data_IF_095577600121
#
_entry.id   IF_095577600121
#
_cell.length_a   1.000
_cell.length_b   1.000
_cell.length_c   1.000
_cell.angle_alpha   90.00
_cell.angle_beta   90.00
_cell.angle_gamma   90.00
#
_symmetry.space_group_name_H-M   'P 1'
#
loop_
_entity.id
_entity.type
_entity.pdbx_description
1 polymer ?
#
# COMPACT_ATOMS: atom_id res chain seq x y z
N UNK A 1 32.86 8.85 25.63
CA UNK A 1 32.31 8.29 24.87
C UNK A 1 30.81 8.09 24.21
N UNK A 2 30.13 9.36 23.71
CA UNK A 2 28.92 9.46 23.23
C UNK A 2 28.52 8.23 22.33
N UNK A 3 27.53 6.96 22.57
CA UNK A 3 27.01 5.81 22.17
C UNK A 3 26.17 6.71 21.28
N UNK A 4 26.63 6.43 19.66
CA UNK A 4 25.95 6.59 18.66
C UNK A 4 24.31 6.59 18.74
N UNK A 5 23.55 7.16 17.89
CA UNK A 5 22.11 7.06 17.97
C UNK A 5 21.86 5.57 18.02
N UNK A 6 20.57 4.75 18.87
CA UNK A 6 19.99 4.08 19.06
C UNK A 6 19.50 3.07 17.55
N UNK A 7 20.51 2.11 17.37
CA UNK A 7 19.90 1.29 16.59
C UNK A 7 18.39 0.29 16.59
N UNK A 8 17.44 0.46 15.65
CA UNK A 8 16.24 -0.88 15.42
C UNK A 8 16.25 -0.88 13.78
N UNK A 9 15.79 -2.27 14.18
CA UNK A 9 15.03 -3.12 12.68
C UNK A 9 13.93 -3.36 12.58
N UNK A 10 13.63 -2.59 12.01
CA UNK A 10 12.07 -2.66 11.50
C UNK A 10 11.61 -4.28 10.52
N UNK A 11 10.73 -5.04 10.75
CA UNK A 11 10.35 -6.00 10.26
C UNK A 11 9.35 -6.33 9.23
N UNK A 12 9.46 -6.02 7.88
CA UNK A 12 7.83 -5.46 7.21
C UNK A 12 6.90 -6.69 6.40
N UNK A 13 6.84 -7.60 6.74
CA UNK A 13 6.17 -8.74 5.93
C UNK A 13 4.49 -8.61 5.27
N UNK A 14 4.09 -9.23 4.74
CA UNK A 14 2.96 -9.81 4.01
C UNK A 14 2.68 -8.66 2.75
N UNK A 15 3.33 -7.81 2.40
CA UNK A 15 2.31 -6.80 1.01
C UNK A 15 2.83 -5.77 0.61
N UNK A 16 2.95 -5.48 -0.32
CA UNK A 16 3.57 -4.32 -0.82
C UNK A 16 2.46 -3.01 -0.09
N UNK A 17 1.57 -3.08 0.12
CA UNK A 17 0.56 -1.99 1.23
C UNK A 17 0.57 -1.86 2.80
N UNK A 18 1.42 -3.31 3.00
CA UNK A 18 1.82 -3.52 4.40
C UNK A 18 3.32 -2.41 4.07
N UNK A 19 4.16 -2.39 3.44
CA UNK A 19 5.08 -1.69 3.40
C UNK A 19 4.71 0.02 3.18
N UNK A 20 4.15 0.54 2.54
CA UNK A 20 3.38 1.70 2.57
C UNK A 20 3.21 2.10 3.89
N UNK A 21 1.84 1.48 4.35
CA UNK A 21 0.91 1.53 5.84
C UNK A 21 1.88 1.60 6.42
N UNK A 22 3.21 0.81 6.65
CA UNK A 22 4.64 0.83 8.00
C UNK A 22 4.95 2.12 7.44
N UNK A 23 5.15 3.77 6.55
CA UNK A 23 5.97 3.93 6.00
C UNK A 23 5.85 5.43 7.68
N UNK A 24 4.94 5.88 8.13
CA UNK A 24 4.60 6.66 9.42
C UNK A 24 5.29 6.13 10.81
N UNK A 25 5.24 5.17 10.97
CA UNK A 25 6.22 4.21 12.27
C UNK A 25 7.75 4.46 11.74
N UNK A 26 8.29 4.15 10.17
CA UNK A 26 9.36 4.61 9.78
C UNK A 26 9.79 6.30 10.46
N UNK A 27 9.02 7.04 9.87
CA UNK A 27 9.24 8.15 10.22
C UNK A 27 9.21 8.80 11.27
N UNK A 28 8.40 8.24 12.18
CA UNK A 28 7.90 8.12 13.59
C UNK A 28 9.66 8.00 14.26
N UNK A 29 10.32 6.74 13.72
CA UNK A 29 11.42 6.52 14.29
C UNK A 29 12.58 6.90 13.62
N UNK A 30 13.10 7.87 12.79
CA UNK A 30 13.91 8.71 12.54
C UNK A 30 13.47 9.92 13.27
N UNK A 31 12.15 10.57 13.73
CA UNK A 31 12.27 11.69 13.98
C UNK A 31 12.79 11.69 15.59
N UNK A 32 12.43 10.33 15.96
CA UNK A 32 12.83 9.98 17.29
C UNK A 32 14.49 9.91 17.71
N UNK A 33 15.09 9.95 15.98
CA UNK A 33 16.72 9.60 16.10
C UNK A 33 17.30 8.54 16.46
N UNK A 34 16.36 7.54 15.98
CA UNK A 34 16.71 6.11 15.93
C UNK A 34 17.82 5.86 14.25
N UNK A 35 18.54 4.82 14.43
CA UNK A 35 19.00 4.59 13.32
C UNK A 35 18.26 3.31 12.61
N UNK A 36 17.34 3.66 11.63
CA UNK A 36 16.25 2.63 10.80
C UNK A 36 16.85 1.38 10.12
N UNK A 37 17.06 0.28 10.34
CA UNK A 37 16.85 -0.23 9.44
C UNK A 37 15.53 -1.10 9.31
N UNK A 38 16.07 -1.60 8.01
CA UNK A 38 14.38 -2.25 7.06
C UNK A 38 14.48 -3.74 6.85
N UNK A 39 14.12 -4.79 7.24
CA UNK A 39 14.00 -6.25 6.91
C UNK A 39 12.63 -6.39 6.36
N UNK A 40 12.47 -6.96 5.24
CA UNK A 40 11.41 -7.52 3.97
C UNK A 40 11.63 -8.82 4.00
N UNK A 41 10.67 -9.21 4.15
CA UNK A 41 10.47 -10.96 3.61
C UNK A 41 10.62 -10.85 2.48
N UNK A 42 10.73 -12.26 2.20
CA UNK A 42 11.79 -12.60 0.94
C UNK A 42 10.43 -12.21 -0.66
N UNK A 43 9.76 -12.26 -0.43
CA UNK A 43 8.57 -12.22 -1.23
C UNK A 43 8.16 -10.56 -1.50
N UNK A 44 8.58 -9.88 -1.17
CA UNK A 44 8.12 -8.41 -0.68
C UNK A 44 9.62 -7.91 -1.05
N UNK A 45 10.77 -8.40 -1.83
CA UNK A 45 11.68 -7.37 -1.90
C UNK A 45 11.87 -6.72 -3.00
N UNK A 46 10.97 -6.65 -3.81
CA UNK A 46 11.48 -5.65 -4.93
C UNK A 46 10.21 -4.41 -4.37
N UNK A 47 9.91 -4.40 -2.90
CA UNK A 47 9.37 -3.02 -2.48
C UNK A 47 11.19 -2.40 -1.58
N UNK A 48 11.49 -3.19 -1.79
CA UNK A 48 13.09 -2.45 -0.73
C UNK A 48 13.60 -1.15 -1.85
N UNK A 49 13.81 -1.23 -3.18
CA UNK A 49 13.73 0.37 -4.04
C UNK A 49 12.80 1.34 -3.69
N UNK A 50 11.48 1.07 -3.49
CA UNK A 50 10.90 2.30 -2.78
C UNK A 50 11.40 2.71 -1.33
N UNK A 51 11.96 2.29 -0.78
CA UNK A 51 12.59 2.60 0.40
C UNK A 51 14.17 2.85 0.88
N UNK A 52 14.75 2.93 -0.39
CA UNK A 52 16.40 2.74 -0.34
C UNK A 52 16.81 3.96 -0.25
N UNK A 53 15.97 5.02 -1.35
CA UNK A 53 16.35 6.35 -1.07
C UNK A 53 15.98 7.33 -0.09
N UNK A 54 15.07 6.49 1.12
CA UNK A 54 14.87 7.46 1.77
C UNK A 54 15.59 8.04 3.52
N UNK A 55 15.90 9.07 3.57
CA UNK A 55 16.83 9.36 4.30
C UNK A 55 16.19 8.71 5.91
N UNK A 56 14.84 8.71 5.91
CA UNK A 56 14.87 7.96 7.19
C UNK A 56 15.19 6.34 7.58
N UNK A 57 15.77 5.53 6.14
CA UNK A 57 15.75 3.90 6.26
C UNK A 57 17.29 4.19 6.15
N UNK A 58 18.04 3.74 7.29
CA UNK A 58 19.81 3.76 6.69
C UNK A 58 20.41 2.41 5.99
N UNK A 59 19.29 1.20 5.83
CA UNK A 59 19.69 0.22 4.97
C UNK A 59 18.05 -0.38 4.62
N UNK A 60 18.35 -1.43 3.73
CA UNK A 60 16.88 -2.15 3.62
C UNK A 60 17.70 -3.77 3.03
N UNK A 61 17.11 -4.71 4.02
CA UNK A 61 17.47 -6.08 4.11
C UNK A 61 16.68 -6.92 3.53
N UNK A 62 17.16 -7.97 2.55
CA UNK A 62 16.23 -9.16 2.40
C UNK A 62 16.43 -10.02 3.17
N UNK A 63 15.47 -11.27 3.19
CA UNK A 63 15.65 -12.70 3.86
C UNK A 63 17.50 -13.03 3.65
N UNK A 64 17.45 -12.91 2.37
CA UNK A 64 18.75 -13.50 1.88
C UNK A 64 19.97 -12.83 2.17
N UNK A 65 20.14 -11.21 2.75
CA UNK A 65 20.96 -10.12 2.80
C UNK A 65 21.18 -10.14 4.19
N UNK A 66 20.24 -10.27 5.07
CA UNK A 66 20.26 -9.89 6.91
C UNK A 66 21.08 -11.34 7.13
N UNK A 67 22.65 -10.30 7.53
CA UNK A 67 22.53 -11.33 8.90
C UNK A 67 22.61 -10.47 10.41
N UNK A 68 21.54 -11.37 11.28
CA UNK A 68 21.67 -10.71 12.43
C UNK A 68 22.68 -11.24 13.38
N UNK A 69 23.57 -11.88 13.22
CA UNK A 69 24.81 -12.41 13.83
C UNK A 69 26.17 -11.01 14.03
N UNK A 70 26.16 -10.18 13.06
CA UNK A 70 26.93 -9.51 12.63
C UNK A 70 26.74 -7.72 13.49
N UNK A 71 25.03 -7.97 13.38
CA UNK A 71 24.72 -6.77 14.05
C UNK A 71 24.34 -7.14 15.46
N UNK A 72 23.62 -5.69 16.51
CA UNK A 72 23.31 -5.47 17.56
C UNK A 72 22.08 -4.41 17.65
N UNK A 73 21.05 -4.93 17.23
CA UNK A 73 19.78 -4.04 17.15
C UNK A 73 19.65 -3.59 19.13
N UNK A 74 19.12 -2.44 19.45
CA UNK A 74 18.74 -2.05 20.89
C UNK A 74 17.25 -2.65 21.00
N UNK A 75 16.01 -2.82 19.73
CA UNK A 75 15.18 -3.06 19.38
C UNK A 75 14.54 -3.73 17.92
N UNK A 76 14.16 -4.59 18.07
CA UNK A 76 13.59 -5.31 16.73
C UNK A 76 11.89 -5.13 16.52
N UNK A 77 11.22 -4.46 15.69
CA UNK A 77 9.66 -4.39 15.59
C UNK A 77 9.33 -4.65 14.61
N UNK A 78 8.47 -5.93 15.35
CA UNK A 78 7.98 -6.84 13.65
C UNK A 78 6.63 -6.04 13.68
N UNK A 79 6.81 -5.00 12.28
CA UNK A 79 5.46 -4.50 11.67
C UNK A 79 4.80 -5.91 10.45
N UNK A 80 4.48 -6.74 10.95
CA UNK A 80 3.56 -7.84 10.41
C UNK A 80 2.34 -7.64 10.62
N UNK A 81 1.57 -8.69 10.07
CA UNK A 81 0.02 -8.95 10.58
C UNK A 81 0.16 -9.32 11.80
N UNK A 82 -1.38 -8.74 12.53
CA UNK A 82 -1.25 -9.39 14.11
C UNK A 82 -1.55 -10.78 14.18
N UNK A 83 -2.00 -11.65 13.48
CA UNK A 83 -2.45 -12.65 13.45
C UNK A 83 -1.04 -13.81 12.96
N UNK A 84 0.00 -13.56 12.36
CA UNK A 84 1.24 -13.90 11.91
C UNK A 84 2.03 -13.88 13.63
N UNK A 85 1.56 -13.06 14.48
CA UNK A 85 2.31 -13.02 15.64
C UNK A 85 2.85 -14.01 16.41
N UNK A 86 1.96 -14.92 16.98
CA UNK A 86 2.48 -15.85 17.45
C UNK A 86 3.57 -16.57 17.53
N UNK A 87 3.40 -17.30 15.74
CA UNK A 87 4.42 -17.82 15.48
C UNK A 87 5.71 -17.16 15.13
N UNK A 88 5.83 -16.02 14.59
CA UNK A 88 7.17 -14.39 14.97
C UNK A 88 7.68 -14.81 16.10
N UNK A 89 6.69 -14.64 17.28
CA UNK A 89 6.97 -14.52 18.52
C UNK A 89 8.01 -15.97 18.78
N UNK A 90 7.46 -16.90 18.61
CA UNK A 90 7.72 -18.61 19.29
C UNK A 90 9.13 -18.43 18.01
N UNK A 91 9.17 -17.89 16.83
CA UNK A 91 10.59 -18.20 16.70
C UNK A 91 11.78 -17.34 17.07
N UNK A 92 11.61 -16.07 17.39
CA UNK A 92 12.42 -14.49 17.12
C UNK A 92 13.06 -14.51 18.88
N UNK A 93 11.84 -14.57 19.57
CA UNK A 93 11.83 -14.00 21.08
C UNK A 93 12.68 -14.08 21.95
N UNK A 94 13.18 -15.41 21.58
CA UNK A 94 14.50 -16.23 22.43
C UNK A 94 15.77 -15.22 21.52
N UNK A 95 15.82 -14.90 20.77
CA UNK A 95 16.80 -14.73 19.98
C UNK A 95 17.17 -13.12 19.68
N UNK A 96 15.71 -12.25 19.54
CA UNK A 96 16.08 -10.85 18.88
C UNK A 96 15.39 -10.29 20.33
N UNK A 97 15.96 -8.87 20.18
CA UNK A 97 15.48 -8.07 21.46
C UNK A 97 13.77 -7.33 20.93
N UNK A 98 12.87 -8.23 20.89
CA UNK A 98 11.69 -7.82 19.88
C UNK A 98 10.90 -6.76 20.54
N UNK A 99 10.59 -5.99 20.60
CA UNK A 99 9.02 -4.80 20.86
C UNK A 99 8.01 -5.08 21.23
N UNK A 100 7.28 -5.54 22.15
CA UNK A 100 6.20 -6.18 22.65
C UNK A 100 4.91 -5.15 21.61
N UNK A 101 3.90 -6.27 21.25
CA UNK A 101 3.17 -6.15 20.28
C UNK A 101 2.04 -4.99 21.13
N UNK A 102 1.26 -4.37 20.78
CA UNK A 102 0.51 -2.73 20.98
C UNK A 102 -0.48 -3.71 21.72
N UNK A 103 -1.09 -4.33 20.80
CA UNK A 103 -2.50 -4.82 20.99
C UNK A 103 -2.77 -6.46 21.37
N UNK A 104 -3.48 -6.78 21.79
CA UNK A 104 -4.01 -8.40 22.10
C UNK A 104 -5.26 -8.78 20.58
N UNK A 105 -5.51 -8.08 19.87
CA UNK A 105 -6.51 -7.95 19.03
C UNK A 105 -5.23 -8.94 17.89
N UNK A 106 -5.91 -10.03 16.87
CA UNK A 106 -5.69 -10.71 16.07
C UNK A 106 -5.96 -9.82 14.46
N UNK A 107 -6.51 -9.08 14.78
CA UNK A 107 -6.85 -8.30 13.33
C UNK A 107 -6.37 -6.74 13.52
N UNK A 108 -6.22 -5.81 11.96
CA UNK A 108 -6.67 -4.90 12.01
C UNK A 108 -7.29 -4.18 12.41
N UNK A 109 -7.77 -3.30 13.78
CA UNK A 109 -8.91 -2.44 13.32
C UNK A 109 -8.57 -0.97 12.22
N UNK A 110 -7.02 -0.59 12.69
CA UNK A 110 -6.41 0.37 12.12
C UNK A 110 -4.69 0.48 11.18
N UNK A 111 -4.34 -0.26 10.55
CA UNK A 111 -3.06 -0.89 10.19
C UNK A 111 -2.16 0.36 10.40
N UNK A 112 -1.95 1.34 10.08
CA UNK A 112 -0.80 2.51 10.49
C UNK A 112 -0.92 2.86 11.53
N UNK A 113 -1.82 2.59 12.56
CA UNK A 113 -2.15 2.93 14.07
C UNK A 113 -1.01 2.10 14.80
N UNK A 114 -1.76 0.85 14.33
CA UNK A 114 -1.00 -0.35 14.61
C UNK A 114 0.45 -0.80 14.45
N UNK A 115 0.87 -0.24 13.66
CA UNK A 115 2.29 0.22 12.92
C UNK A 115 3.28 1.35 14.03
N UNK A 116 2.61 2.42 14.02
CA UNK A 116 2.87 3.29 14.66
C UNK A 116 2.80 3.53 16.64
N UNK A 117 2.14 2.54 16.53
CA UNK A 117 2.07 2.40 18.14
C UNK A 117 3.46 1.25 18.52
N UNK A 118 3.66 0.97 17.99
CA UNK A 118 5.61 -0.13 18.16
C UNK A 118 6.49 1.11 18.25
N UNK A 119 6.29 2.57 17.65
CA UNK A 119 7.04 3.94 18.38
C UNK A 119 6.78 4.29 19.36
N UNK A 120 5.18 4.65 19.58
CA UNK A 120 4.56 4.91 20.83
C UNK A 120 5.30 4.49 22.17
N UNK A 121 5.49 2.77 22.26
CA UNK A 121 6.02 1.93 22.86
C UNK A 121 7.18 2.70 23.67
N UNK A 122 8.24 3.21 22.36
CA UNK A 122 8.95 3.72 22.70
C UNK A 122 9.11 5.15 22.74
N UNK A 123 8.18 5.73 23.13
CA UNK A 123 7.93 7.11 23.44
C UNK A 123 7.93 8.30 22.52
N UNK A 124 7.42 7.86 21.11
CA UNK A 124 6.76 8.36 20.55
C UNK A 124 5.31 9.20 21.00
N UNK A 125 5.03 10.56 21.02
CA UNK A 125 4.12 11.07 21.27
C UNK A 125 2.79 10.69 20.77
N UNK A 126 1.48 10.87 21.33
CA UNK A 126 0.54 10.07 20.48
C UNK A 126 -0.21 10.67 19.76
N UNK A 127 -0.30 12.35 20.35
CA UNK A 127 -1.20 13.21 19.44
C UNK A 127 -0.08 13.42 18.16
N UNK A 128 1.21 12.97 17.98
CA UNK A 128 2.01 12.97 16.24
C UNK A 128 1.56 11.47 15.78
N UNK A 129 1.24 11.93 14.03
CA UNK A 129 0.54 10.81 13.38
C UNK A 129 0.92 11.29 12.50
N UNK A 130 1.94 11.29 11.74
CA UNK A 130 2.85 10.76 10.38
C UNK A 130 1.85 10.60 9.42
N UNK A 131 2.03 11.22 8.36
CA UNK A 131 1.10 10.10 7.04
C UNK A 131 1.60 9.24 6.11
N UNK A 132 1.10 8.63 5.06
CA UNK A 132 1.92 7.43 4.91
C UNK A 132 2.78 8.62 3.49
N UNK A 133 4.31 8.19 3.44
CA UNK A 133 4.87 9.03 2.62
C UNK A 133 6.01 8.15 2.09
N UNK A 134 6.27 8.57 0.39
CA UNK A 134 7.23 8.16 0.08
C UNK A 134 8.28 8.80 -0.53
N UNK A 135 9.29 9.21 -0.32
CA UNK A 135 10.27 10.05 -1.30
C UNK A 135 10.38 9.65 -2.76
N UNK A 136 9.84 9.80 -3.39
CA UNK A 136 9.28 9.26 -4.72
C UNK A 136 9.20 10.59 -5.47
N UNK A 137 9.85 11.42 -6.51
CA UNK A 137 9.23 12.56 -7.17
C UNK A 137 9.14 11.67 -8.83
N UNK A 138 8.50 12.33 -9.43
CA UNK A 138 8.09 11.69 -11.01
C UNK A 138 9.55 12.17 -11.14
N UNK A 139 9.95 11.02 -12.28
CA UNK A 139 10.84 10.88 -13.06
C UNK A 139 10.59 11.81 -14.40
N UNK A 140 12.01 12.20 -14.81
CA UNK A 140 11.83 12.89 -16.62
C UNK A 140 11.22 11.73 -17.48
N UNK A 141 11.05 10.64 -17.13
CA UNK A 141 9.70 9.98 -18.21
C UNK A 141 8.71 10.35 -18.15
N UNK A 142 8.40 10.98 -19.30
CA UNK A 142 6.87 11.42 -19.28
C UNK A 142 6.44 10.60 -20.02
N UNK A 143 6.07 9.47 -19.49
CA UNK A 143 5.44 8.85 -20.41
C UNK A 143 3.41 9.21 -20.23
N UNK A 144 4.01 10.10 -18.88
CA UNK A 144 2.67 9.87 -18.34
C UNK A 144 2.34 11.65 -17.84
N UNK A 145 1.68 12.42 -17.83
CA UNK A 145 1.45 13.82 -16.92
C UNK A 145 -0.05 14.62 -16.44
N UNK A 146 -0.17 15.18 -15.57
CA UNK A 146 -0.85 16.14 -14.86
C UNK A 146 -2.32 15.90 -15.07
N UNK A 147 -2.39 15.95 -16.75
CA UNK A 147 -3.92 15.58 -17.24
C UNK A 147 -3.61 13.73 -17.80
N UNK A 148 -3.05 12.60 -17.28
CA UNK A 148 -3.19 11.61 -17.17
C UNK A 148 -4.09 10.56 -16.54
N UNK A 149 -4.45 10.31 -16.24
CA UNK A 149 -5.44 9.25 -15.41
C UNK A 149 -4.75 7.89 -15.91
N UNK A 150 -4.35 7.43 -14.87
CA UNK A 150 -3.44 6.10 -14.47
C UNK A 150 -4.47 5.25 -13.64
N UNK A 151 -4.84 3.63 -14.45
CA UNK A 151 -5.40 2.58 -14.03
C UNK A 151 -4.69 1.72 -13.16
N UNK A 152 -4.81 1.53 -12.20
CA UNK A 152 -4.32 0.45 -11.41
C UNK A 152 -5.36 -0.65 -11.68
N UNK A 153 -5.92 -1.63 -12.00
CA UNK A 153 -6.77 -2.32 -12.47
C UNK A 153 -6.77 -3.82 -11.32
N UNK A 154 -5.02 -4.36 -10.98
CA UNK A 154 -4.63 -5.39 -10.45
C UNK A 154 -5.04 -5.67 -8.92
N UNK A 155 -4.67 -7.11 -8.46
CA UNK A 155 -4.68 -7.09 -7.52
C UNK A 155 -4.28 -8.66 -6.96
N UNK A 156 -3.65 -9.00 -5.79
CA UNK A 156 -2.89 -10.55 -5.86
C UNK A 156 -4.02 -11.35 -6.77
N UNK A 157 -3.96 -12.66 -6.83
CA UNK A 157 -4.95 -13.82 -7.30
C UNK A 157 -5.44 -14.51 -6.66
N UNK A 158 -6.44 -15.59 -6.98
CA UNK A 158 -6.77 -16.16 -5.96
C UNK A 158 -7.68 -15.45 -5.60
N UNK A 159 -8.40 -15.86 -3.72
CA UNK A 159 -9.38 -15.07 -3.03
C UNK A 159 -9.22 -13.17 -3.56
N UNK A 160 -7.98 -12.38 -3.55
CA UNK A 160 -7.68 -11.40 -3.76
C UNK A 160 -8.23 -11.10 -4.34
N UNK A 161 -8.44 -11.78 -5.94
CA UNK A 161 -9.25 -11.24 -7.26
C UNK A 161 -10.73 -10.48 -7.09
N UNK A 162 -11.52 -11.19 -5.80
CA UNK A 162 -12.43 -10.61 -5.79
C UNK A 162 -12.54 -8.81 -5.53
N UNK A 163 -11.02 -8.40 -5.15
CA UNK A 163 -11.11 -6.82 -4.67
C UNK A 163 -11.47 -6.19 -6.49
N UNK A 164 -11.28 -6.82 -7.27
CA UNK A 164 -11.18 -6.57 -8.62
C UNK A 164 -12.41 -5.92 -9.09
N UNK A 165 -12.60 -4.71 -9.69
CA UNK A 165 -13.90 -3.88 -9.99
C UNK A 165 -13.64 -4.10 -11.73
N UNK A 166 -14.85 -4.47 -11.72
CA UNK A 166 -14.84 -4.91 -13.30
C UNK A 166 -14.74 -4.12 -14.91
N UNK A 167 -14.97 -2.80 -13.98
CA UNK A 167 -15.34 -1.98 -15.20
C UNK A 167 -14.55 -1.08 -15.74
N UNK A 168 -13.36 -1.40 -15.14
CA UNK A 168 -11.86 -0.87 -15.71
C UNK A 168 -11.81 -0.04 -17.45
N UNK A 169 -11.96 -1.10 -18.56
CA UNK A 169 -12.22 -0.50 -19.61
C UNK A 169 -13.28 0.22 -19.69
N UNK A 170 -14.16 -0.09 -19.40
CA UNK A 170 -15.16 1.13 -20.30
C UNK A 170 -15.22 2.60 -19.15
N UNK A 171 -14.37 2.46 -18.37
CA UNK A 171 -14.14 3.79 -17.23
C UNK A 171 -12.53 4.35 -18.24
N UNK A 172 -12.17 3.39 -19.18
CA UNK A 172 -10.82 4.05 -19.38
C UNK A 172 -11.09 5.07 -21.02
N UNK A 173 -12.43 4.16 -21.40
CA UNK A 173 -13.18 4.68 -22.70
C UNK A 173 -13.93 6.16 -22.26
N UNK A 174 -13.91 6.73 -21.35
CA UNK A 174 -14.61 7.97 -20.49
C UNK A 174 -13.61 8.88 -20.87
N UNK A 175 -12.14 8.58 -21.22
CA UNK A 175 -10.99 9.59 -21.27
C UNK A 175 -10.12 9.66 -21.99
N UNK A 176 -9.78 10.68 -22.47
CA UNK A 176 -8.82 10.75 -23.46
C UNK A 176 -7.58 10.21 -23.44
N UNK A 177 -6.97 10.87 -22.21
CA UNK A 177 -5.70 10.32 -21.76
C UNK A 177 -5.28 9.43 -20.58
N UNK A 178 -5.47 8.05 -20.68
CA UNK A 178 -5.57 7.15 -20.26
C UNK A 178 -4.22 6.35 -20.38
N UNK A 179 -3.60 5.89 -19.00
CA UNK A 179 -2.74 4.95 -19.07
C UNK A 179 -2.78 3.84 -17.59
N UNK A 180 -2.47 2.59 -18.20
CA UNK A 180 -2.86 1.26 -16.95
C UNK A 180 -1.61 1.00 -16.83
N UNK A 181 -1.39 0.56 -15.67
CA UNK A 181 -0.03 -0.09 -14.91
C UNK A 181 -0.08 -1.41 -13.86
N UNK A 182 0.43 -2.28 -13.87
CA UNK A 182 0.24 -3.56 -13.03
C UNK A 182 1.15 -4.58 -14.03
N UNK A 183 0.72 -5.77 -13.47
CA UNK A 183 1.51 -7.10 -14.08
C UNK A 183 -0.16 -7.69 -14.96
N UNK A 184 0.75 -8.66 -15.79
CA UNK A 184 -0.46 -9.69 -16.55
C UNK A 184 -0.95 -10.37 -15.70
N UNK A 185 -0.38 -10.69 -14.67
CA UNK A 185 -1.18 -11.39 -13.49
C UNK A 185 -2.22 -10.95 -12.38
N UNK A 186 -1.67 -9.82 -12.45
CA UNK A 186 -3.05 -8.91 -11.48
C UNK A 186 -3.83 -8.54 -12.58
N UNK A 187 -3.93 -8.32 -13.61
CA UNK A 187 -5.17 -7.63 -14.19
C UNK A 187 -6.26 -8.91 -14.76
N UNK A 188 -5.72 -10.57 -14.55
CA UNK A 188 -6.88 -11.42 -14.70
C UNK A 188 -8.03 -11.06 -13.68
N UNK A 189 -9.16 -10.96 -14.52
CA UNK A 189 -10.46 -10.69 -13.68
C UNK A 189 -10.52 -12.84 -12.47
N UNK A 190 -11.60 -12.13 -12.04
CA UNK A 190 -12.12 -13.19 -11.09
C UNK A 190 -12.50 -14.11 -12.13
N UNK A 191 -12.95 -14.27 -13.01
CA UNK A 191 -13.08 -14.98 -14.10
C UNK A 191 -11.90 -15.21 -14.98
N UNK A 192 -11.20 -14.91 -14.94
CA UNK A 192 -9.44 -15.09 -15.34
C UNK A 192 -9.85 -14.48 -17.11
N UNK A 193 -10.81 -13.66 -17.28
CA UNK A 193 -10.53 -12.81 -18.15
C UNK A 193 -9.78 -11.68 -17.91
N UNK A 194 -8.87 -10.75 -18.77
CA UNK A 194 -7.92 -9.84 -18.67
C UNK A 194 -9.18 -8.67 -19.29
N UNK A 195 -8.93 -7.37 -18.98
CA UNK A 195 -9.74 -6.51 -19.22
C UNK A 195 -9.01 -6.30 -20.72
N UNK A 196 -9.77 -5.71 -21.53
CA UNK A 196 -9.18 -5.38 -23.04
C UNK A 196 -9.55 -3.81 -22.95
N UNK A 197 -8.61 -3.38 -22.89
CA UNK A 197 -8.46 -1.62 -23.30
C UNK A 197 -8.27 -1.30 -24.91
N UNK A 198 -9.05 -0.10 -25.26
CA UNK A 198 -8.90 0.25 -26.40
C UNK A 198 -7.59 1.09 -26.91
N UNK A 199 -7.19 1.03 -28.22
CA UNK A 199 -6.20 1.28 -28.68
C UNK A 199 -5.15 2.52 -28.40
N UNK A 200 -6.52 3.47 -27.76
CA UNK A 200 -5.48 4.64 -27.56
C UNK A 200 -5.17 5.19 -25.81
N UNK A 201 -5.38 3.85 -25.08
CA UNK A 201 -4.87 3.35 -23.89
C UNK A 201 -3.75 3.08 -23.63
N UNK A 202 -2.67 3.30 -23.11
CA UNK A 202 -1.26 3.84 -22.72
C UNK A 202 -1.13 2.43 -22.14
N UNK A 203 -0.60 1.39 -22.54
CA UNK A 203 -0.72 0.05 -21.66
C UNK A 203 0.82 -0.11 -21.48
N UNK A 204 1.36 -0.11 -19.93
CA UNK A 204 2.52 -0.40 -19.43
C UNK A 204 2.32 -1.51 -18.48
N UNK A 205 1.43 -2.48 -18.27
CA UNK A 205 1.73 -3.84 -18.18
C UNK A 205 2.89 -4.55 -18.25
N UNK A 206 3.68 -5.31 -16.87
CA UNK A 206 4.99 -5.77 -16.97
C UNK A 206 5.97 -5.07 -17.37
N UNK A 207 5.86 -3.68 -17.62
CA UNK A 207 7.35 -3.12 -18.25
C UNK A 207 8.16 -2.46 -17.24
N UNK A 208 7.57 -2.06 -15.83
CA UNK A 208 8.61 -1.34 -15.02
C UNK A 208 8.45 -2.25 -13.78
N UNK A 209 9.68 -1.57 -12.89
CA UNK A 209 9.62 -2.20 -11.87
C UNK A 209 9.27 -1.26 -11.04
N UNK A 210 8.74 -1.86 -9.80
CA UNK A 210 8.08 -0.98 -8.66
C UNK A 210 8.46 0.29 -8.72
N UNK A 211 9.81 0.60 -8.63
CA UNK A 211 10.27 1.98 -8.30
C UNK A 211 10.02 2.63 -9.68
N UNK A 212 9.90 2.48 -11.01
CA UNK A 212 9.70 3.31 -11.81
C UNK A 212 8.07 3.28 -11.81
N UNK A 213 7.73 2.09 -11.80
CA UNK A 213 6.10 2.42 -11.52
C UNK A 213 5.35 3.55 -10.31
N UNK A 214 6.02 3.52 -9.08
CA UNK A 214 5.80 4.28 -8.30
C UNK A 214 6.37 6.08 -8.89
N UNK A 215 7.33 6.25 -9.80
CA UNK A 215 7.56 7.35 -10.15
C UNK A 215 6.73 8.04 -11.36
N UNK A 216 6.01 7.15 -12.31
CA UNK A 216 4.93 6.75 -13.13
C UNK A 216 3.56 7.42 -11.87
N UNK A 217 3.36 6.70 -11.52
CA UNK A 217 2.38 7.35 -10.61
C UNK A 217 2.75 8.71 -10.07
N UNK A 218 3.60 9.06 -9.64
CA UNK A 218 3.87 10.43 -8.71
C UNK A 218 3.98 11.52 -10.23
N UNK A 219 3.91 11.46 -11.72
CA UNK A 219 3.72 12.03 -12.33
C UNK A 219 2.12 11.94 -12.93
N UNK A 220 1.31 11.46 -12.32
CA UNK A 220 -0.14 10.98 -12.95
C UNK A 220 -1.19 12.59 -12.39
N UNK A 221 -1.98 12.63 -13.13
CA UNK A 221 -3.03 13.56 -12.92
C UNK A 221 -4.05 13.21 -11.47
N UNK A 222 -4.22 12.19 -11.81
CA UNK A 222 -4.87 11.09 -10.92
C UNK A 222 -4.63 9.70 -10.85
N UNK A 223 -5.63 8.74 -10.07
CA UNK A 223 -5.19 7.30 -10.30
C UNK A 223 -6.53 6.96 -9.62
N UNK A 224 -6.72 5.75 -10.45
CA UNK A 224 -7.70 4.87 -9.51
C UNK A 224 -7.61 3.39 -9.87
N UNK A 225 -7.38 3.32 -8.68
CA UNK A 225 -7.20 1.38 -8.21
C UNK A 225 -8.05 0.77 -7.09
N UNK A 226 -8.06 -0.60 -7.11
CA UNK A 226 -8.47 -1.27 -6.19
C UNK A 226 -7.68 -1.44 -4.74
N UNK A 227 -8.17 -1.49 -3.76
CA UNK A 227 -7.45 -1.64 -2.33
C UNK A 227 -6.29 -2.71 -2.65
N UNK A 228 -5.55 -2.34 -3.29
CA UNK A 228 -4.20 -2.81 -3.51
C UNK A 228 -2.75 -2.06 -3.39
N UNK A 229 -1.77 -2.60 -3.42
CA UNK A 229 -0.39 -1.75 -3.11
C UNK A 229 0.09 -0.75 -4.18
N UNK A 230 -0.43 -1.00 -5.34
CA UNK A 230 -0.22 0.41 -6.22
C UNK A 230 -0.98 1.57 -5.52
N UNK A 231 -2.40 1.30 -5.42
CA UNK A 231 -3.37 2.68 -4.72
C UNK A 231 -2.62 3.15 -3.55
N UNK A 232 -1.99 2.28 -2.86
CA UNK A 232 -1.23 3.06 -1.31
C UNK A 232 0.23 3.37 -1.86
N UNK A 233 1.15 2.86 -3.03
CA UNK A 233 2.16 3.86 -3.49
C UNK A 233 1.83 5.13 -3.91
N UNK A 234 0.68 5.44 -5.03
CA UNK A 234 0.05 6.68 -5.18
C UNK A 234 0.20 7.32 -4.25
N UNK A 235 -1.07 6.51 -3.21
CA UNK A 235 -1.33 7.73 -2.44
C UNK A 235 -0.10 8.20 -1.28
N UNK A 236 0.76 7.91 -1.48
CA UNK A 236 2.39 8.07 -0.59
C UNK A 236 3.20 8.69 -1.00
N UNK A 237 2.99 8.80 -2.55
CA UNK A 237 3.89 9.90 -3.69
C UNK A 237 2.95 11.25 -3.72
N UNK A 238 1.77 11.07 -2.91
CA UNK A 238 1.13 12.27 -3.13
C UNK A 238 0.11 12.66 -4.22
N UNK A 239 0.08 11.50 -5.12
CA UNK A 239 -0.70 11.53 -6.31
C UNK A 239 -2.45 11.60 -5.88
N UNK A 240 -2.97 12.41 -6.48
CA UNK A 240 -5.14 11.95 -6.14
C UNK A 240 -5.10 10.59 -6.82
N UNK A 241 -5.98 10.16 -5.77
CA UNK A 241 -6.17 8.27 -5.49
C UNK A 241 -7.52 8.38 -4.97
N UNK A 242 -8.32 7.38 -6.00
CA UNK A 242 -9.48 6.90 -6.10
C UNK A 242 -9.05 5.29 -5.85
N UNK A 243 -9.80 5.21 -3.91
CA UNK A 243 -9.48 3.72 -4.32
C UNK A 243 -10.73 2.89 -3.91
N UNK A 244 -11.39 2.03 -4.79
CA UNK A 244 -12.15 1.19 -4.99
C UNK A 244 -12.08 0.09 -4.25
N UNK A 245 -13.74 0.20 -2.90
CA UNK A 245 -13.59 -0.74 -2.15
C UNK A 245 -14.74 -1.92 -2.00
N UNK A 246 -14.45 -2.57 -1.92
CA UNK A 246 -15.22 -4.21 -1.94
C UNK A 246 -15.43 -4.78 -0.55
N UNK A 247 -14.69 -6.42 -1.04
CA UNK A 247 -15.14 -7.05 0.43
C UNK A 247 -14.25 -6.70 1.86
N UNK A 248 -12.77 -5.37 0.94
CA UNK A 248 -12.28 -5.36 2.44
C UNK A 248 -12.76 -4.48 3.12
N UNK A 249 -12.33 -4.20 4.29
CA UNK A 249 -12.59 -3.48 5.54
C UNK A 249 -11.72 -1.95 5.10
N UNK A 250 -12.38 -1.08 4.51
CA UNK A 250 -11.39 0.18 4.63
C UNK A 250 -11.00 0.79 5.48
N UNK A 251 -10.97 0.61 6.78
CA UNK A 251 -11.08 1.69 8.02
C UNK A 251 -9.91 0.91 8.10
N UNK A 252 -8.76 -0.58 8.05
CA UNK A 252 -7.79 -1.02 8.16
C UNK A 252 -7.07 0.03 7.60
N UNK A 253 -7.06 1.13 6.34
CA UNK A 253 -6.35 2.01 6.38
C UNK A 253 -5.88 2.96 7.24
N UNK A 254 -6.40 3.05 8.43
CA UNK A 254 -6.41 4.59 9.20
C UNK A 254 -6.32 5.69 8.68
N UNK A 255 -5.64 6.27 8.70
CA UNK A 255 -5.20 7.81 8.27
C UNK A 255 -4.86 8.15 6.94
N UNK A 256 -5.90 8.50 6.44
CA UNK A 256 -5.75 8.70 4.93
C UNK A 256 -4.81 10.13 5.07
N UNK A 257 -4.18 10.31 3.90
CA UNK A 257 -3.61 11.74 3.45
C UNK A 257 -4.60 12.29 2.59
N UNK A 258 -4.67 13.69 2.24
CA UNK A 258 -5.40 14.42 1.60
C UNK A 258 -5.90 14.02 0.13
N UNK A 259 -5.02 13.47 -0.36
CA UNK A 259 -5.10 13.49 -1.86
C UNK A 259 -5.74 12.18 -1.95
N UNK A 260 -6.29 11.18 -0.86
CA UNK A 260 -6.94 10.36 -1.34
C UNK A 260 -8.64 10.22 -0.94
N UNK A 261 -9.17 9.34 -2.07
CA UNK A 261 -10.73 9.60 -1.85
C UNK A 261 -11.31 7.93 -1.96
N UNK A 262 -12.21 7.50 -0.73
CA UNK A 262 -12.50 6.05 -1.19
C UNK A 262 -13.62 5.81 -1.39
N UNK A 263 -14.29 5.36 -2.23
CA UNK A 263 -15.30 4.62 -3.15
C UNK A 263 -16.04 3.32 -2.92
N UNK A 264 -17.41 3.01 -2.08
CA UNK A 264 -17.75 2.24 -1.86
C UNK A 264 -18.76 2.00 -1.77
N UNK A 265 -19.49 0.87 -2.40
CA UNK A 265 -21.45 0.87 -2.29
C UNK A 265 -21.99 0.91 -0.81
N UNK A 266 -21.20 0.51 0.19
CA UNK A 266 -22.02 0.48 1.93
C UNK A 266 -23.05 -0.73 1.67
N UNK A 267 -22.76 -1.85 1.39
CA UNK A 267 -23.87 -3.18 1.54
C UNK A 267 -23.73 -3.39 3.20
N UNK A 268 -24.71 -4.17 3.60
CA UNK A 268 -24.65 -4.67 4.54
C UNK A 268 -23.93 -5.60 4.93
N UNK A 269 -23.03 -6.67 3.78
CA UNK A 269 -22.40 -7.28 3.90
C UNK A 269 -20.88 -6.93 3.74
N UNK A 270 -20.84 -5.95 2.82
CA UNK A 270 -19.27 -5.35 3.28
C UNK A 270 -19.21 -4.45 4.89
N UNK A 271 -17.68 -4.66 5.39
CA UNK A 271 -16.33 -5.88 4.36
C UNK A 271 -17.20 -7.09 5.02
N UNK A 272 -16.84 -8.16 4.37
CA UNK A 272 -17.14 -9.38 4.32
C UNK A 272 -15.57 -10.45 4.15
N UNK A 273 -14.24 -9.70 3.84
CA UNK A 273 -13.23 -10.00 4.12
C UNK A 273 -12.55 -9.93 5.88
N UNK A 274 -11.98 -11.41 6.44
CA UNK A 274 -11.83 -11.54 7.54
C UNK A 274 -13.02 -11.70 8.76
N UNK A 275 -14.21 -11.98 7.90
CA UNK A 275 -15.39 -12.52 8.29
C UNK A 275 -15.47 -13.97 7.66
N UNK A 276 -16.27 -14.57 8.96
CA UNK A 276 -17.00 -15.68 8.37
C UNK A 276 -17.77 -15.76 6.67
N UNK A 277 -18.01 -14.59 6.36
CA UNK A 277 -18.90 -14.08 5.51
C UNK A 277 -17.89 -14.01 3.64
N UNK A 278 -16.59 -13.98 3.78
CA UNK A 278 -16.13 -14.21 2.75
C UNK A 278 -16.81 -14.93 1.45
N UNK A 279 -17.15 -14.97 0.52
CA UNK A 279 -17.68 -15.64 -0.32
C UNK A 279 -19.92 -16.06 -0.27
N UNK A 280 -20.17 -15.21 0.52
CA UNK A 280 -21.65 -15.56 0.77
C UNK A 280 -22.16 -14.86 -0.22
N UNK A 281 -21.60 -14.09 -1.23
CA UNK A 281 -22.34 -13.64 -2.38
C UNK A 281 -21.73 -14.58 -3.73
N UNK A 282 -21.44 -16.13 -3.51
CA UNK A 282 -21.20 -16.40 -4.21
C UNK A 282 -19.89 -16.08 -5.45
N UNK A 283 -19.54 -15.16 -4.81
CA UNK A 283 -18.56 -14.69 -5.93
C UNK A 283 -18.58 -13.59 -6.63
N UNK A 284 -19.92 -13.24 -6.71
CA UNK A 284 -20.69 -12.01 -7.50
C UNK A 284 -19.98 -10.77 -7.33
N UNK A 285 -19.27 -10.39 -6.13
CA UNK A 285 -18.50 -9.02 -6.05
C UNK A 285 -19.71 -8.15 -6.00
N UNK A 286 -21.06 -8.25 -5.80
CA UNK A 286 -22.04 -6.62 -6.09
C UNK A 286 -21.57 -5.25 -5.03
N UNK A 287 -20.66 -5.86 -4.14
CA UNK A 287 -20.19 -4.60 -4.03
C UNK A 287 -19.30 -3.92 -4.54
N UNK A 288 -18.87 -4.16 -5.79
CA UNK A 288 -18.05 -3.90 -6.60
C UNK A 288 -18.94 -3.36 -8.16
N UNK A 289 -19.44 -4.41 -8.23
CA UNK A 289 -20.66 -4.45 -9.26
C UNK A 289 -21.61 -2.98 -9.14
N UNK A 290 -21.61 -2.90 -8.41
CA UNK A 290 -22.92 -1.65 -8.25
C UNK A 290 -21.84 -0.49 -8.35
N UNK A 291 -20.66 -0.23 -8.26
CA UNK A 291 -20.04 0.97 -8.25
C UNK A 291 -20.19 1.25 -10.13
N UNK A 292 -20.96 2.33 -10.31
CA UNK A 292 -21.14 2.34 -11.53
C UNK A 292 -19.85 2.93 -12.73
N UNK A 293 -19.93 2.42 -13.85
CA UNK A 293 -18.73 3.94 -14.46
C UNK A 293 -19.05 5.03 -14.39
N UNK A 294 -20.36 5.59 -14.22
CA UNK A 294 -20.27 6.92 -14.48
C UNK A 294 -20.07 7.67 -12.72
N UNK A 295 -20.66 6.75 -11.66
CA UNK A 295 -19.98 7.46 -10.27
C UNK A 295 -18.45 7.06 -9.97
N UNK A 296 -17.94 6.39 -10.40
CA UNK A 296 -16.07 6.54 -10.82
C UNK A 296 -15.38 7.21 -11.36
N UNK A 297 -16.09 7.68 -12.46
CA UNK A 297 -15.95 8.66 -13.41
C UNK A 297 -16.02 10.69 -12.66
N UNK A 298 -17.08 10.23 -12.29
CA UNK A 298 -17.06 11.80 -11.59
C UNK A 298 -16.05 11.99 -10.57
N UNK A 299 -16.19 11.02 -9.79
CA UNK A 299 -15.41 11.36 -8.80
C UNK A 299 -13.47 11.34 -9.47
N UNK A 300 -13.69 10.71 -10.30
CA UNK A 300 -12.25 10.29 -11.12
C UNK A 300 -11.86 12.32 -11.59
N UNK A 301 -13.11 12.81 -12.12
CA UNK A 301 -12.95 14.27 -12.43
C UNK A 301 -13.16 15.17 -11.62
N UNK A 302 -13.74 15.05 -10.54
CA UNK A 302 -13.16 16.18 -9.34
C UNK A 302 -11.75 15.98 -8.58
N UNK A 303 -11.11 15.10 -8.92
CA UNK A 303 -9.88 14.58 -8.24
C UNK A 303 -8.93 15.44 -9.44
N UNK A 304 -9.09 15.23 -10.96
CA UNK A 304 -8.05 15.77 -11.91
C UNK A 304 -8.83 17.33 -11.57
N UNK A 305 -9.76 17.61 -11.16
CA UNK A 305 -10.64 19.44 -10.91
C UNK A 305 -9.12 20.46 -10.70
N UNK A 306 -9.13 19.22 -9.15
CA UNK A 306 -9.31 19.78 -7.33
C UNK A 306 -7.58 19.42 -7.69
N UNK A 307 -6.51 19.65 -8.35
CA UNK A 307 -5.12 19.83 -8.74
C UNK A 307 -4.53 20.42 -9.99
N UNK A 308 -5.96 21.13 -11.09
CA UNK A 308 -5.88 22.07 -11.61
C UNK A 308 -5.84 23.46 -10.89
N UNK A 309 -6.61 23.36 -9.93
CA UNK A 309 -6.36 24.48 -9.37
C UNK A 309 -5.22 24.92 -7.73
N UNK A 310 -4.38 23.87 -7.76
CA UNK A 310 -3.47 24.02 -6.55
C UNK A 310 -2.07 24.30 -7.53
#
# INVERSE_FOLDING_TARGET
MTRGPPEVLVHIGAGIGNVVLATPLLAALHEMRFTVDVWLSGDYAQTADLLRAWSAVRAVWTDESLDLRSRRYKHVIPAIPPFYWPRYAAKHSATLPLVPRPSESLFYQDEQEFYLSFARRLGYPPDCSPLVRLPIASSERQEVGLNTLVIAPGSKTGEMAAKRWPYYSELADEFDNVAVVGTADDLRRYDDTPPRFAPHVKTFVDRFTLRETAELLAAAGAVVANDTGLAYISAAVGTPTLILFGPTPHITLGRLPPNVCVLRTGLTCEPCWFGHRFHTCAGRIDCLRRLSVASVRDQVLDLLGSRLHC
#
